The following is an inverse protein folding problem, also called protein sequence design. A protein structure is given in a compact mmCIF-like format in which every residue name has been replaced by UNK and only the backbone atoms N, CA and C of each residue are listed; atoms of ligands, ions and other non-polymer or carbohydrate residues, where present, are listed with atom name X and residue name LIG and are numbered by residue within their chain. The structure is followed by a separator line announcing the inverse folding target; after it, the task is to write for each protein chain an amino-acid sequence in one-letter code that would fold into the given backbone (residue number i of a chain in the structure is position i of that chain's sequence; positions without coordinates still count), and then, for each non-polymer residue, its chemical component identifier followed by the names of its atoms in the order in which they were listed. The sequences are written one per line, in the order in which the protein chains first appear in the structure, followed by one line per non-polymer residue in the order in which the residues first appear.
data_IF_121869004332
#
_entry.id   IF_121869004332
#
_cell.length_a   1.000
_cell.length_b   1.000
_cell.length_c   1.000
_cell.angle_alpha   90.00
_cell.angle_beta   90.00
_cell.angle_gamma   90.00
#
_symmetry.space_group_name_H-M   'P 1'
#
loop_
_entity.id
_entity.type
_entity.pdbx_description
1 polymer ?
#
# COMPACT_ATOMS: atom_id res chain seq x y z
N UNK A 1 3.31 -65.05 57.16
CA UNK A 1 3.04 -64.82 54.97
C UNK A 1 1.88 -64.02 54.72
N UNK A 2 2.99 -63.09 54.22
CA UNK A 2 1.96 -61.80 53.76
C UNK A 2 2.87 -60.84 52.28
N UNK A 3 3.34 -61.53 51.21
CA UNK A 3 4.37 -61.07 50.55
C UNK A 3 3.39 -60.06 49.72
N UNK A 4 3.49 -59.17 49.65
CA UNK A 4 2.86 -57.34 48.63
C UNK A 4 3.84 -57.71 47.50
N UNK A 5 2.90 -58.04 46.35
CA UNK A 5 3.48 -57.29 45.53
C UNK A 5 3.61 -56.45 45.15
N UNK A 6 4.84 -55.86 44.51
CA UNK A 6 4.99 -54.71 43.82
C UNK A 6 4.52 -55.06 42.46
N UNK A 7 3.71 -54.71 41.57
CA UNK A 7 3.32 -54.63 40.47
C UNK A 7 3.91 -53.48 39.55
N UNK A 8 5.18 -53.56 38.90
CA UNK A 8 5.51 -52.50 37.50
C UNK A 8 4.62 -52.17 37.13
N UNK A 9 4.06 -51.26 36.83
CA UNK A 9 3.43 -50.78 35.39
C UNK A 9 4.56 -50.44 34.64
N UNK A 10 4.78 -51.60 33.71
CA UNK A 10 5.75 -51.06 32.22
C UNK A 10 5.16 -49.65 31.34
N UNK A 11 6.03 -48.95 31.56
CA UNK A 11 6.17 -47.78 30.83
C UNK A 11 5.81 -48.03 28.83
N UNK A 12 4.32 -48.62 28.67
CA UNK A 12 4.19 -48.57 27.40
C UNK A 12 4.12 -47.25 26.54
N UNK A 13 5.18 -47.05 25.66
CA UNK A 13 4.85 -45.79 25.27
C UNK A 13 3.96 -45.69 24.16
N UNK A 14 2.77 -45.02 24.14
CA UNK A 14 2.03 -45.12 23.36
C UNK A 14 2.21 -44.61 21.62
N UNK A 15 1.89 -45.17 20.75
CA UNK A 15 2.05 -44.81 19.20
C UNK A 15 2.02 -43.30 19.13
N UNK A 16 1.09 -43.04 19.82
CA UNK A 16 0.85 -41.52 20.10
C UNK A 16 2.20 -40.67 20.40
N UNK A 17 2.93 -41.11 21.43
CA UNK A 17 4.37 -40.93 21.87
C UNK A 17 5.16 -41.35 21.44
N UNK A 18 5.11 -42.25 20.29
CA UNK A 18 6.09 -42.68 19.09
C UNK A 18 5.92 -41.67 17.87
N UNK A 19 4.80 -41.25 17.26
CA UNK A 19 4.45 -40.64 16.51
C UNK A 19 5.15 -38.95 16.96
N UNK A 20 4.57 -38.23 18.11
CA UNK A 20 5.55 -37.51 18.59
C UNK A 20 7.06 -37.06 18.34
N UNK A 21 7.39 -38.59 18.71
CA UNK A 21 8.65 -38.53 19.03
C UNK A 21 9.40 -38.60 17.54
N UNK A 22 8.94 -39.87 16.70
CA UNK A 22 9.29 -39.26 14.98
C UNK A 22 9.25 -38.53 14.31
N UNK A 23 7.58 -37.64 14.49
CA UNK A 23 7.45 -36.36 13.65
C UNK A 23 8.20 -35.01 14.17
N UNK A 24 9.18 -35.02 12.81
CA UNK A 24 10.37 -33.49 12.60
C UNK A 24 8.87 -32.49 12.76
N UNK A 25 9.27 -31.61 13.88
CA UNK A 25 8.18 -30.28 14.42
C UNK A 25 9.01 -29.40 13.19
N UNK A 26 7.76 -28.89 12.44
CA UNK A 26 8.21 -27.87 11.19
C UNK A 26 8.30 -26.13 12.65
N UNK A 27 8.43 -25.03 11.74
CA UNK A 27 8.52 -24.07 12.32
C UNK A 27 7.71 -23.06 11.59
N UNK A 28 7.31 -22.02 12.18
CA UNK A 28 6.40 -21.15 11.44
C UNK A 28 6.87 -19.40 11.79
N UNK A 29 6.60 -18.41 10.83
CA UNK A 29 6.02 -16.98 11.63
C UNK A 29 4.91 -16.63 11.54
N UNK A 30 4.26 -16.50 12.52
CA UNK A 30 2.68 -15.18 12.62
C UNK A 30 3.33 -14.15 12.56
N UNK A 31 2.23 -13.75 11.81
CA UNK A 31 1.95 -11.97 11.45
C UNK A 31 1.53 -11.58 12.63
N UNK A 32 1.67 -11.36 13.91
CA UNK A 32 1.01 -10.34 14.64
C UNK A 32 0.38 -8.95 14.64
N UNK A 33 0.86 -8.41 13.47
CA UNK A 33 0.55 -7.05 13.52
C UNK A 33 1.45 -6.56 11.94
N UNK A 34 0.89 -5.46 11.15
CA UNK A 34 1.11 -4.58 10.29
C UNK A 34 0.96 -3.61 10.04
N UNK A 35 2.53 -2.62 11.12
CA UNK A 35 2.58 -1.29 11.47
C UNK A 35 2.64 -0.72 10.22
N UNK A 36 2.68 -0.59 9.04
CA UNK A 36 3.32 -0.03 7.79
C UNK A 36 3.12 -0.99 7.01
N UNK A 37 2.02 -1.24 5.83
CA UNK A 37 2.05 -2.29 4.58
C UNK A 37 2.62 -1.48 3.59
N UNK A 38 2.76 -0.11 3.51
CA UNK A 38 2.65 1.21 2.07
C UNK A 38 4.50 1.92 2.14
N UNK A 39 5.51 2.03 0.85
CA UNK A 39 5.79 3.34 1.30
C UNK A 39 5.15 4.60 0.93
N UNK A 40 5.75 5.37 1.66
CA UNK A 40 5.76 6.99 0.82
C UNK A 40 6.62 7.37 -0.04
N UNK A 41 6.03 7.49 -1.22
CA UNK A 41 6.53 7.80 -2.47
C UNK A 41 7.89 8.80 -2.29
N UNK A 42 7.30 9.93 -1.51
CA UNK A 42 8.26 10.86 -1.46
C UNK A 42 9.25 10.90 -0.69
N UNK A 43 8.89 9.74 0.17
CA UNK A 43 10.05 9.84 1.13
C UNK A 43 11.07 8.66 1.60
N UNK A 44 12.22 8.52 1.03
CA UNK A 44 13.36 7.57 0.86
C UNK A 44 12.95 7.19 2.86
N UNK A 45 12.96 7.76 3.64
CA UNK A 45 13.02 7.06 5.05
C UNK A 45 11.90 6.59 5.09
N UNK A 46 10.73 6.73 4.78
CA UNK A 46 9.33 5.75 4.96
C UNK A 46 9.54 4.52 5.36
N UNK A 47 8.95 3.54 5.96
CA UNK A 47 9.44 2.21 6.55
C UNK A 47 8.23 1.53 6.50
N UNK A 48 8.32 0.09 5.40
CA UNK A 48 7.79 -0.56 5.85
C UNK A 48 7.80 -1.71 6.88
N UNK A 49 6.75 -2.06 7.66
CA UNK A 49 6.97 -2.83 9.33
C UNK A 49 6.05 -3.84 9.23
N UNK A 50 6.40 -5.38 10.04
CA UNK A 50 5.66 -5.84 10.45
C UNK A 50 6.12 -6.52 12.03
N UNK A 51 4.89 -6.73 13.11
CA UNK A 51 5.61 -7.62 14.22
C UNK A 51 5.07 -8.83 13.75
N UNK A 52 6.35 -10.39 13.84
CA UNK A 52 6.00 -11.31 13.77
C UNK A 52 6.16 -12.43 15.23
N UNK A 53 5.94 -13.81 15.12
CA UNK A 53 5.89 -14.33 16.52
C UNK A 53 6.67 -15.27 15.04
N UNK A 54 7.44 -15.94 16.54
CA UNK A 54 8.38 -17.13 15.69
C UNK A 54 7.54 -18.44 16.50
N UNK A 55 7.27 -19.65 16.19
CA UNK A 55 6.94 -20.87 16.58
C UNK A 55 7.54 -22.07 16.28
N UNK A 56 8.18 -22.66 16.65
CA UNK A 56 8.93 -24.43 16.01
C UNK A 56 8.82 -25.06 17.23
N UNK A 57 9.52 -26.43 17.12
CA UNK A 57 9.01 -27.35 18.40
C UNK A 57 10.03 -27.44 19.50
N UNK A 58 10.36 -26.88 19.69
CA UNK A 58 11.12 -26.11 21.26
C UNK A 58 10.73 -24.83 21.87
N UNK A 59 9.63 -24.47 21.32
CA UNK A 59 8.70 -23.34 21.48
C UNK A 59 9.97 -21.74 21.27
N UNK A 60 9.96 -21.75 20.30
CA UNK A 60 11.19 -20.83 19.53
C UNK A 60 12.66 -20.56 20.22
N UNK A 61 13.35 -21.75 20.99
CA UNK A 61 14.66 -22.10 21.24
C UNK A 61 15.50 -22.14 19.99
N UNK A 62 14.82 -22.69 19.08
CA UNK A 62 15.72 -22.81 17.69
C UNK A 62 15.74 -21.96 16.64
N UNK A 63 15.07 -20.50 17.11
CA UNK A 63 15.18 -19.36 16.18
C UNK A 63 16.56 -19.17 15.97
N UNK A 64 17.12 -19.03 14.87
CA UNK A 64 18.81 -18.41 14.86
C UNK A 64 18.03 -17.26 14.56
N UNK A 65 17.83 -16.97 12.49
CA UNK A 65 17.67 -15.81 12.49
C UNK A 65 16.28 -15.69 11.50
N UNK A 66 15.96 -14.35 11.35
CA UNK A 66 14.88 -14.22 10.07
C UNK A 66 15.22 -13.03 9.07
N UNK A 67 15.62 -13.75 8.00
CA UNK A 67 15.92 -13.15 6.60
C UNK A 67 15.02 -12.48 6.05
N UNK A 68 15.44 -11.13 5.51
CA UNK A 68 14.37 -10.11 4.81
C UNK A 68 14.43 -10.01 3.71
N UNK A 69 13.89 -10.35 2.33
CA UNK A 69 14.38 -10.52 0.70
C UNK A 69 13.08 -9.17 0.11
N UNK A 70 13.84 -9.14 -0.62
CA UNK A 70 12.71 -7.95 -1.74
C UNK A 70 12.90 -8.85 -3.09
N UNK A 71 11.79 -8.35 -3.95
CA UNK A 71 11.79 -8.48 -5.45
C UNK A 71 11.16 -7.27 -6.10
N UNK A 72 11.45 -6.66 -7.08
CA UNK A 72 11.14 -4.87 -7.47
C UNK A 72 9.74 -6.30 -8.64
N UNK A 73 8.61 -5.65 -8.86
CA UNK A 73 7.84 -5.59 -10.23
C UNK A 73 7.80 -4.77 -10.80
N UNK A 74 8.16 -4.69 -12.00
CA UNK A 74 7.90 -3.42 -12.54
C UNK A 74 7.29 -3.72 -14.10
N UNK A 75 5.74 -3.32 -14.56
CA UNK A 75 5.64 -3.48 -15.89
C UNK A 75 4.84 -5.34 -16.29
N UNK A 76 4.79 -5.86 -15.00
CA UNK A 76 4.97 -7.27 -14.98
C UNK A 76 5.81 -8.88 -15.10
N UNK A 77 6.77 -7.53 -14.87
CA UNK A 77 8.32 -7.96 -15.06
C UNK A 77 8.70 -7.92 -13.43
N UNK A 78 8.88 -9.19 -12.64
CA UNK A 78 9.34 -9.32 -11.68
C UNK A 78 10.81 -9.93 -11.25
N UNK A 79 12.11 -8.78 -10.78
CA UNK A 79 13.53 -8.81 -10.80
C UNK A 79 14.04 -10.34 -9.71
N UNK A 80 14.76 -10.55 -9.95
CA UNK A 80 15.84 -11.11 -8.84
C UNK A 80 15.65 -10.93 -7.34
N UNK A 81 15.49 -11.92 -6.64
CA UNK A 81 15.40 -11.80 -5.32
C UNK A 81 16.68 -11.02 -4.66
N UNK A 82 16.65 -10.19 -4.15
CA UNK A 82 18.09 -9.55 -3.05
C UNK A 82 18.00 -9.51 -1.50
N UNK A 83 18.59 -9.72 -0.33
CA UNK A 83 18.78 -9.68 0.93
C UNK A 83 19.18 -8.49 1.14
N UNK A 84 18.21 -8.07 1.92
CA UNK A 84 17.74 -6.42 2.39
C UNK A 84 18.93 -6.58 3.89
N UNK A 85 18.40 -7.52 4.67
CA UNK A 85 18.57 -7.61 6.32
C UNK A 85 18.40 -9.08 6.84
N UNK A 86 19.46 -8.79 7.71
CA UNK A 86 18.77 -10.49 9.07
C UNK A 86 19.00 -10.03 9.95
N UNK A 87 18.13 -10.31 10.82
CA UNK A 87 17.84 -10.73 12.29
C UNK A 87 18.24 -11.43 13.02
N UNK A 88 18.45 -11.36 13.95
CA UNK A 88 19.67 -12.33 14.96
C UNK A 88 18.46 -12.50 16.16
N UNK A 89 18.45 -14.24 16.30
CA UNK A 89 17.24 -14.42 17.44
C UNK A 89 17.61 -13.23 18.67
N UNK A 90 18.38 -12.75 18.88
CA UNK A 90 18.28 -11.40 20.27
C UNK A 90 17.29 -10.20 19.57
N UNK A 91 16.86 -10.03 18.47
CA UNK A 91 16.33 -9.38 17.97
C UNK A 91 14.53 -9.55 17.88
N UNK A 92 14.43 -10.92 18.80
CA UNK A 92 12.92 -11.18 18.75
C UNK A 92 12.93 -11.89 20.57
N UNK A 93 12.84 -11.10 21.32
CA UNK A 93 12.92 -11.22 22.43
C UNK A 93 11.55 -12.35 22.64
N UNK A 94 10.79 -13.04 24.04
CA UNK A 94 10.05 -13.41 24.41
C UNK A 94 8.51 -12.74 24.61
N UNK A 95 7.39 -12.83 23.94
CA UNK A 95 6.47 -12.10 23.81
C UNK A 95 5.07 -13.07 24.88
N UNK A 96 4.10 -12.67 24.68
CA UNK A 96 3.44 -13.00 25.96
C UNK A 96 2.82 -14.32 25.80
N UNK A 97 3.36 -14.88 24.84
CA UNK A 97 2.63 -16.55 24.66
C UNK A 97 4.18 -17.42 25.15
N UNK A 98 5.26 -16.58 25.54
CA UNK A 98 6.70 -17.29 25.70
C UNK A 98 7.40 -17.48 24.41
N UNK A 99 7.27 -17.02 23.54
CA UNK A 99 7.82 -17.15 22.12
C UNK A 99 8.48 -16.13 21.91
N UNK A 100 9.28 -16.03 20.50
CA UNK A 100 10.11 -14.96 19.70
C UNK A 100 9.28 -14.29 19.32
N UNK A 101 9.41 -12.86 19.48
CA UNK A 101 8.45 -11.90 18.99
C UNK A 101 9.42 -10.68 18.52
N UNK A 102 9.07 -9.70 17.62
CA UNK A 102 9.81 -9.15 16.91
C UNK A 102 8.98 -7.90 15.57
N UNK A 103 10.28 -6.86 15.61
CA UNK A 103 10.06 -6.50 14.68
C UNK A 103 10.92 -6.34 13.59
N UNK A 104 10.36 -6.96 12.59
CA UNK A 104 11.13 -6.86 10.93
C UNK A 104 10.54 -5.61 10.19
N UNK A 105 11.59 -4.76 9.32
CA UNK A 105 10.96 -3.95 8.57
C UNK A 105 12.74 -3.63 7.52
N UNK A 106 11.91 -2.66 6.90
CA UNK A 106 12.99 -1.88 5.44
C UNK A 106 12.52 -0.47 5.73
N UNK A 107 13.42 0.27 5.31
CA UNK A 107 13.40 2.03 4.68
C UNK A 107 13.52 1.69 3.11
N UNK A 108 12.12 2.50 3.07
CA UNK A 108 12.54 2.50 1.07
C UNK A 108 13.79 2.79 0.59
N UNK A 109 15.05 3.65 1.31
CA UNK A 109 16.54 3.74 1.11
C UNK A 109 17.18 2.63 0.79
N UNK A 110 16.79 1.93 2.43
CA UNK A 110 17.58 0.05 1.42
C UNK A 110 16.93 -0.62 1.29
N UNK A 111 15.53 -0.23 0.77
CA UNK A 111 14.78 -1.42 -0.12
C UNK A 111 15.69 -1.13 -1.82
N UNK A 112 15.74 0.44 -2.24
CA UNK A 112 15.95 0.75 -3.21
C UNK A 112 17.52 0.22 -3.30
N UNK A 113 18.65 0.58 -2.79
CA UNK A 113 20.01 0.32 -2.72
C UNK A 113 20.22 -1.17 -2.93
N UNK A 114 19.58 -1.90 -2.49
CA UNK A 114 19.33 -3.21 -2.10
C UNK A 114 18.98 -3.70 -3.90
N UNK A 115 18.47 -3.33 -4.24
CA UNK A 115 17.48 -3.19 -5.76
C UNK A 115 18.44 -2.65 -6.85
N UNK A 116 19.47 -1.95 -6.67
CA UNK A 116 20.26 -1.14 -7.63
C UNK A 116 19.13 -0.01 -8.12
N UNK A 117 18.17 0.62 -7.87
CA UNK A 117 17.59 1.20 -7.65
C UNK A 117 17.96 3.06 -7.51
N UNK A 118 17.50 3.57 -8.55
CA UNK A 118 17.39 4.81 -8.01
C UNK A 118 16.26 6.00 -8.41
N UNK A 119 16.07 7.04 -8.09
CA UNK A 119 15.22 8.31 -8.31
C UNK A 119 14.53 8.20 -10.07
N UNK A 120 13.78 7.56 -10.20
CA UNK A 120 13.15 7.36 -11.79
C UNK A 120 13.51 5.87 -12.09
N UNK A 121 13.85 5.15 -11.76
CA UNK A 121 14.04 3.71 -12.05
C UNK A 121 13.06 3.16 -11.35
N UNK A 122 11.99 3.48 -10.90
CA UNK A 122 10.41 3.15 -9.90
C UNK A 122 9.63 3.67 -10.15
N UNK A 123 8.70 3.82 -10.10
CA UNK A 123 6.96 4.60 -10.25
C UNK A 123 5.60 4.49 -9.04
N UNK A 124 5.26 4.71 -8.95
CA UNK A 124 4.32 4.84 -7.59
C UNK A 124 3.09 3.60 -8.32
N UNK A 125 3.33 2.75 -9.33
CA UNK A 125 2.70 1.66 -10.22
C UNK A 125 3.49 0.20 -9.82
N UNK A 126 4.81 0.21 -9.54
CA UNK A 126 5.62 -0.47 -8.91
C UNK A 126 5.29 -1.24 -7.85
N UNK A 127 5.37 -2.70 -7.68
CA UNK A 127 5.22 -3.67 -6.45
C UNK A 127 6.91 -3.60 -5.96
N UNK A 128 6.77 -4.01 -4.62
CA UNK A 128 8.26 -4.38 -3.92
C UNK A 128 7.42 -5.89 -3.22
N UNK A 129 8.02 -7.18 -3.42
CA UNK A 129 7.36 -8.29 -2.52
C UNK A 129 8.41 -8.33 -1.46
N UNK A 130 8.05 -8.29 -0.27
CA UNK A 130 9.13 -8.36 1.29
C UNK A 130 8.70 -9.82 1.41
N UNK A 131 9.68 -10.72 1.37
CA UNK A 131 9.60 -12.34 1.84
C UNK A 131 10.69 -12.44 2.98
N UNK A 132 10.18 -12.80 4.01
CA UNK A 132 10.82 -13.76 4.83
C UNK A 132 11.03 -14.74 4.90
N UNK A 133 12.29 -15.08 5.59
CA UNK A 133 12.74 -16.85 5.77
C UNK A 133 13.55 -16.73 7.04
N UNK A 134 12.67 -17.77 7.58
CA UNK A 134 12.98 -17.75 8.84
C UNK A 134 14.38 -19.11 8.98
N UNK A 135 15.41 -18.87 9.80
CA UNK A 135 16.83 -20.24 9.87
C UNK A 135 16.66 -20.61 11.09
N UNK A 136 16.43 -21.63 11.36
CA UNK A 136 16.83 -22.22 12.40
C UNK A 136 17.99 -22.44 12.75
N UNK A 137 18.65 -22.80 13.97
CA UNK A 137 19.71 -23.42 14.65
C UNK A 137 20.58 -24.39 14.27
N UNK A 138 19.35 -25.29 13.98
CA UNK A 138 19.90 -26.53 13.18
C UNK A 138 19.99 -26.74 11.72
N UNK A 139 20.06 -25.46 11.29
CA UNK A 139 20.41 -25.31 9.70
C UNK A 139 19.17 -25.11 8.60
N UNK A 140 17.91 -25.59 9.61
CA UNK A 140 16.68 -25.78 8.51
C UNK A 140 16.00 -24.36 8.27
N UNK A 141 15.99 -24.29 6.97
CA UNK A 141 14.98 -23.09 7.08
C UNK A 141 13.50 -23.19 6.23
N UNK A 142 12.72 -22.30 6.59
CA UNK A 142 11.52 -21.94 6.36
C UNK A 142 11.02 -20.88 6.04
N UNK A 143 9.97 -21.04 4.55
CA UNK A 143 9.37 -19.61 3.94
C UNK A 143 8.00 -20.04 3.25
N UNK A 144 7.37 -19.21 2.44
CA UNK A 144 6.46 -19.60 1.45
C UNK A 144 6.28 -20.63 0.52
N UNK A 145 7.54 -21.49 0.09
CA UNK A 145 7.73 -22.34 -0.97
C UNK A 145 8.03 -23.40 -0.31
N UNK A 146 8.10 -23.43 0.99
CA UNK A 146 8.64 -25.12 1.41
C UNK A 146 7.84 -25.01 3.24
N UNK A 147 6.84 -24.81 2.97
CA UNK A 147 6.09 -24.32 4.07
C UNK A 147 4.36 -25.30 3.88
N UNK A 148 3.87 -25.90 4.71
CA UNK A 148 2.42 -26.67 4.34
C UNK A 148 1.41 -25.64 4.11
N UNK A 149 0.81 -26.03 3.26
CA UNK A 149 -0.42 -24.91 2.30
C UNK A 149 -1.19 -24.08 3.78
N UNK A 150 -1.53 -25.15 4.99
CA UNK A 150 -2.32 -24.61 6.07
C UNK A 150 -1.42 -23.61 6.88
N UNK A 151 0.22 -23.75 6.42
CA UNK A 151 0.60 -23.05 6.96
C UNK A 151 1.14 -21.19 6.38
N UNK A 152 1.25 -21.66 4.94
CA UNK A 152 1.35 -20.33 4.13
C UNK A 152 -0.32 -19.63 3.86
N UNK A 153 -1.30 -20.83 3.56
CA UNK A 153 -2.71 -20.00 3.70
C UNK A 153 -3.60 -20.46 4.26
N UNK A 154 -3.60 -21.26 5.04
CA UNK A 154 -4.84 -21.99 6.20
C UNK A 154 -5.00 -20.26 6.88
N UNK A 155 -6.78 -20.97 7.45
CA UNK A 155 -7.12 -19.79 8.14
C UNK A 155 -7.11 -19.99 9.84
N UNK A 156 -6.12 -20.66 10.20
CA UNK A 156 -5.28 -20.78 11.56
C UNK A 156 -3.87 -19.91 11.65
N UNK A 157 -3.10 -20.16 10.48
CA UNK A 157 -1.56 -19.52 10.52
C UNK A 157 -1.43 -18.15 9.84
N UNK A 158 -2.28 -18.03 8.63
CA UNK A 158 -1.92 -16.95 7.65
C UNK A 158 -0.54 -16.62 7.67
N UNK A 159 0.67 -17.67 7.24
CA UNK A 159 2.04 -17.06 7.60
C UNK A 159 2.59 -16.30 6.59
N UNK A 160 2.96 -15.01 7.37
CA UNK A 160 3.30 -13.74 6.36
C UNK A 160 4.80 -14.24 6.22
N UNK A 161 5.23 -14.89 5.56
CA UNK A 161 6.64 -15.13 4.92
C UNK A 161 6.41 -14.23 3.73
N UNK A 162 5.36 -13.26 3.06
CA UNK A 162 4.92 -12.58 1.94
C UNK A 162 4.50 -11.54 1.82
N UNK A 163 4.60 -10.25 2.17
CA UNK A 163 3.89 -9.46 1.90
C UNK A 163 3.98 -8.24 0.51
N UNK A 164 3.11 -8.23 -0.25
CA UNK A 164 3.04 -7.24 -1.05
C UNK A 164 3.10 -5.39 -0.53
N UNK A 165 4.26 -5.09 -0.96
CA UNK A 165 4.35 -3.50 -0.56
C UNK A 165 3.93 -2.51 -1.46
N UNK A 166 2.91 -1.55 -1.63
CA UNK A 166 3.15 -0.57 -2.65
C UNK A 166 3.42 0.72 -2.01
N UNK A 167 3.00 1.84 -3.16
CA UNK A 167 3.28 2.95 -2.39
C UNK A 167 2.26 3.75 -2.34
N UNK A 168 2.32 4.73 -1.17
CA UNK A 168 1.35 5.89 -1.26
C UNK A 168 1.64 7.35 -1.41
N UNK A 169 1.13 8.07 -1.92
CA UNK A 169 1.40 9.33 -2.10
C UNK A 169 0.60 9.73 -0.96
N UNK A 170 1.07 10.71 0.04
CA UNK A 170 0.30 11.57 1.20
C UNK A 170 0.03 12.93 0.53
N UNK A 171 -1.40 13.36 0.63
CA UNK A 171 -1.69 14.67 0.13
C UNK A 171 -1.11 16.17 1.08
N UNK A 172 0.24 16.53 0.58
CA UNK A 172 0.71 17.36 1.93
C UNK A 172 -0.59 19.06 1.75
N UNK A 173 -0.86 19.43 0.55
CA UNK A 173 -1.39 20.68 -0.04
C UNK A 173 -1.81 20.45 -1.58
N UNK A 174 -2.75 20.99 -1.60
CA UNK A 174 -3.52 21.04 -3.26
C UNK A 174 -2.49 21.44 -3.57
N UNK A 175 -0.97 22.68 -3.67
CA UNK A 175 0.07 22.91 -4.45
C UNK A 175 0.77 21.84 -5.70
N UNK A 176 -0.03 20.47 -4.95
CA UNK A 176 0.78 19.32 -6.06
C UNK A 176 -0.11 19.57 -6.97
N UNK A 177 -1.23 20.28 -6.89
CA UNK A 177 -2.40 20.18 -8.87
C UNK A 177 -2.07 21.53 -9.26
N UNK A 178 -1.02 22.29 -8.85
CA UNK A 178 -0.87 23.47 -9.66
C UNK A 178 -0.14 23.45 -10.77
N UNK A 179 -0.57 23.92 -12.38
CA UNK A 179 -0.11 23.78 -13.20
C UNK A 179 -1.46 23.49 -14.58
N UNK A 180 -0.23 23.33 -15.68
CA UNK A 180 -1.37 23.23 -16.92
C UNK A 180 -1.57 21.50 -17.24
N UNK A 181 -3.16 21.50 -17.70
CA UNK A 181 -3.36 20.23 -17.68
C UNK A 181 -3.94 19.76 -19.05
N UNK A 182 -3.77 18.55 -19.77
CA UNK A 182 -4.20 17.90 -20.69
C UNK A 182 -5.20 17.32 -20.53
N UNK A 183 -6.47 17.97 -21.66
CA UNK A 183 -7.95 17.28 -21.25
C UNK A 183 -7.44 15.62 -22.02
N UNK A 184 -8.04 14.95 -21.88
CA UNK A 184 -8.44 13.14 -21.70
C UNK A 184 -9.58 12.95 -21.96
N UNK A 185 -11.14 13.68 -21.36
CA UNK A 185 -12.16 13.51 -21.70
C UNK A 185 -12.42 14.73 -21.21
N UNK A 186 -14.13 15.03 -22.06
CA UNK A 186 -14.70 15.82 -22.02
C UNK A 186 -16.19 15.71 -22.30
N UNK A 187 -17.60 15.20 -21.24
CA UNK A 187 -18.24 14.62 -22.27
C UNK A 187 -19.41 16.31 -22.05
N UNK A 188 -19.22 16.94 -21.57
CA UNK A 188 -20.00 18.31 -21.97
C UNK A 188 -19.01 18.90 -23.27
N UNK A 189 -17.99 18.50 -23.77
CA UNK A 189 -17.39 18.88 -24.77
C UNK A 189 -17.20 20.65 -24.87
N UNK A 190 -16.90 21.26 -23.44
CA UNK A 190 -16.18 22.31 -23.36
C UNK A 190 -14.93 22.88 -24.10
N UNK A 191 -14.18 21.55 -24.17
CA UNK A 191 -12.62 21.27 -24.26
C UNK A 191 -12.46 20.23 -25.21
N UNK A 192 -11.95 20.05 -26.08
CA UNK A 192 -11.41 19.34 -26.61
C UNK A 192 -10.25 18.26 -26.18
N UNK A 193 -10.20 16.90 -26.48
CA UNK A 193 -8.88 15.72 -26.26
C UNK A 193 -7.91 16.65 -26.60
N UNK A 194 -6.73 16.75 -25.67
CA UNK A 194 -5.71 17.58 -25.92
C UNK A 194 -5.63 18.90 -25.67
N UNK A 195 -6.36 19.65 -25.32
CA UNK A 195 -6.38 20.91 -25.24
C UNK A 195 -6.24 21.31 -23.82
N UNK A 196 -5.56 22.42 -23.73
CA UNK A 196 -4.73 22.80 -22.06
C UNK A 196 -5.35 23.44 -21.38
N UNK A 197 -5.80 22.77 -19.86
CA UNK A 197 -6.42 23.57 -18.89
C UNK A 197 -5.69 24.00 -17.71
N UNK A 198 -5.46 25.04 -17.63
CA UNK A 198 -4.71 25.85 -16.40
C UNK A 198 -5.85 25.60 -14.97
N UNK A 199 -4.97 25.11 -14.09
CA UNK A 199 -4.85 24.69 -12.79
C UNK A 199 -4.65 24.98 -11.56
N UNK A 200 -5.20 26.18 -10.90
CA UNK A 200 -4.32 26.95 -9.96
C UNK A 200 -4.69 26.82 -8.69
N UNK A 201 -3.74 26.73 -7.77
CA UNK A 201 -3.44 26.50 -6.20
C UNK A 201 -3.40 27.97 -5.67
N UNK A 202 -4.40 28.48 -4.89
CA UNK A 202 -4.43 29.34 -4.08
C UNK A 202 -4.13 29.37 -2.57
N UNK A 203 -2.84 29.69 -2.12
CA UNK A 203 -3.62 29.28 -0.25
C UNK A 203 -4.41 29.94 0.45
N UNK A 204 -5.21 30.66 0.03
CA UNK A 204 -6.02 31.65 0.59
C UNK A 204 -7.51 31.06 0.48
N UNK A 205 -7.69 30.14 -0.52
CA UNK A 205 -8.96 29.05 -0.66
C UNK A 205 -9.07 28.00 0.10
N UNK A 206 -7.97 27.58 0.54
CA UNK A 206 -7.67 26.27 2.04
C UNK A 206 -6.81 25.56 0.99
N UNK A 207 -6.02 24.83 2.23
CA UNK A 207 -5.37 23.81 2.09
C UNK A 207 -5.21 22.52 0.76
N UNK A 208 -6.47 22.39 0.98
CA UNK A 208 -6.32 21.34 -0.25
C UNK A 208 -7.74 21.39 -1.19
N UNK A 209 -7.56 22.81 -1.54
CA UNK A 209 -8.52 23.22 -2.18
C UNK A 209 -7.42 24.26 -3.67
N UNK A 210 -8.05 23.78 -4.59
CA UNK A 210 -7.79 24.38 -6.19
C UNK A 210 -8.48 25.06 -7.61
N UNK A 211 -8.43 25.46 -8.31
CA UNK A 211 -9.47 26.10 -9.66
C UNK A 211 -8.51 25.52 -10.36
N UNK A 212 -9.98 25.17 -11.07
CA UNK A 212 -9.18 25.01 -12.73
C UNK A 212 -10.22 26.33 -13.13
N UNK A 213 -9.65 26.52 -14.27
CA UNK A 213 -9.54 27.86 -14.97
C UNK A 213 -10.20 27.76 -16.01
N UNK A 214 -11.42 28.66 -16.72
CA UNK A 214 -11.91 28.88 -17.71
C UNK A 214 -11.56 29.21 -18.52
N UNK A 215 -10.37 29.79 -18.74
CA UNK A 215 -9.55 30.63 -19.66
C UNK A 215 -9.31 30.46 -20.41
N UNK A 216 -9.07 29.35 -21.17
CA UNK A 216 -9.67 28.93 -22.54
C UNK A 216 -10.67 28.40 -23.21
N UNK A 217 -11.99 28.70 -22.41
CA UNK A 217 -13.05 28.16 -22.64
C UNK A 217 -13.51 28.79 -23.97
N UNK A 218 -13.71 28.27 -25.18
CA UNK A 218 -14.14 29.15 -26.20
C UNK A 218 -15.80 29.17 -26.06
N UNK A 219 -16.58 28.27 -25.34
CA UNK A 219 -18.11 28.80 -25.13
C UNK A 219 -18.37 29.42 -24.68
N UNK A 220 -17.66 29.95 -23.64
CA UNK A 220 -18.41 31.02 -22.20
C UNK A 220 -17.94 32.90 -22.59
N UNK A 221 -18.86 33.43 -21.85
CA UNK A 221 -18.59 34.93 -22.15
C UNK A 221 -17.90 35.73 -21.06
N UNK A 222 -17.73 34.67 -19.65
CA UNK A 222 -17.16 34.93 -18.95
C UNK A 222 -15.57 33.40 -18.61
N UNK A 223 -14.90 33.69 -19.35
CA UNK A 223 -13.93 32.30 -19.21
C UNK A 223 -12.84 33.11 -18.43
N UNK A 224 -12.70 34.61 -18.66
CA UNK A 224 -11.60 34.88 -17.64
C UNK A 224 -11.90 35.29 -16.05
N UNK A 225 -13.12 35.57 -15.79
CA UNK A 225 -13.77 34.94 -14.32
C UNK A 225 -13.69 33.93 -13.85
N UNK A 226 -14.74 33.01 -14.55
CA UNK A 226 -15.12 31.79 -14.32
C UNK A 226 -14.09 30.63 -14.16
N UNK A 227 -14.10 29.61 -12.98
CA UNK A 227 -13.69 28.62 -12.57
C UNK A 227 -14.33 27.89 -11.64
N UNK A 228 -13.82 26.36 -12.03
CA UNK A 228 -14.37 25.71 -10.75
C UNK A 228 -13.38 25.51 -9.47
N UNK A 229 -14.08 25.19 -8.67
CA UNK A 229 -13.93 25.20 -6.94
C UNK A 229 -13.41 23.56 -6.88
N UNK A 230 -12.44 22.97 -6.26
CA UNK A 230 -12.17 21.63 -6.31
C UNK A 230 -11.72 21.21 -5.01
N UNK A 231 -12.15 21.12 -3.98
CA UNK A 231 -11.95 21.03 -3.01
C UNK A 231 -11.54 19.42 -2.64
N UNK A 232 -10.29 18.58 -2.33
CA UNK A 232 -9.77 17.45 -1.88
C UNK A 232 -9.88 16.86 -0.48
N UNK A 233 -10.73 15.53 -0.37
CA UNK A 233 -10.22 15.15 1.51
C UNK A 233 -8.91 14.62 1.05
N UNK A 234 -7.76 14.62 1.98
CA UNK A 234 -6.95 14.19 1.53
C UNK A 234 -6.49 13.11 2.15
N UNK A 235 -7.27 12.37 3.23
CA UNK A 235 -7.51 11.05 3.18
C UNK A 235 -8.07 9.89 2.60
N UNK A 236 -8.90 10.49 1.56
CA UNK A 236 -8.82 9.26 0.67
C UNK A 236 -9.13 10.01 -1.59
N UNK A 237 -8.55 11.42 -0.96
CA UNK A 237 -8.41 11.67 -2.45
C UNK A 237 -9.39 12.29 -3.19
N UNK A 238 -10.94 11.96 -2.70
CA UNK A 238 -12.05 12.27 -3.06
C UNK A 238 -12.39 13.60 -3.20
N UNK A 239 -12.42 14.36 -4.47
CA UNK A 239 -13.12 15.77 -4.53
C UNK A 239 -13.91 16.51 -4.99
N UNK A 240 -14.79 17.46 -3.93
CA UNK A 240 -15.87 17.66 -4.41
C UNK A 240 -15.70 19.03 -5.49
N UNK A 241 -16.77 19.73 -5.81
CA UNK A 241 -16.23 20.37 -6.70
C UNK A 241 -17.70 21.43 -7.45
N UNK A 242 -17.49 23.21 -6.92
CA UNK A 242 -18.50 24.47 -6.71
C UNK A 242 -18.40 24.94 -8.22
N UNK A 243 -18.41 25.89 -8.71
CA UNK A 243 -18.25 27.03 -9.66
C UNK A 243 -18.23 28.46 -8.86
N UNK A 244 -17.16 28.67 -9.09
CA UNK A 244 -16.97 30.37 -8.04
C UNK A 244 -18.28 31.41 -8.65
N UNK A 245 -19.05 31.25 -10.06
CA UNK A 245 -20.26 31.89 -10.68
C UNK A 245 -21.05 30.91 -11.63
N UNK A 246 -21.78 31.64 -11.97
CA UNK A 246 -22.47 31.19 -13.19
C UNK A 246 -21.75 30.53 -14.70
N UNK A 247 -21.70 29.62 -14.90
CA UNK A 247 -21.35 29.29 -16.51
C UNK A 247 -21.70 30.13 -17.23
N UNK A 248 -21.78 31.48 -17.99
CA UNK A 248 -22.09 31.61 -19.05
C UNK A 248 -21.83 31.74 -20.55
N UNK A 249 -23.08 30.54 -20.49
CA UNK A 249 -22.80 30.47 -22.39
C UNK A 249 -23.54 31.08 -22.86
N UNK A 250 -23.06 31.70 -23.80
CA UNK A 250 -23.07 32.49 -24.91
C UNK A 250 -24.63 33.13 -25.51
N UNK A 251 -24.99 33.40 -24.40
CA UNK A 251 -26.75 33.77 -24.87
C UNK A 251 -27.76 32.53 -25.13
N UNK A 252 -27.34 31.34 -24.40
CA UNK A 252 -28.59 30.14 -23.94
C UNK A 252 -28.44 29.80 -23.11
N UNK A 253 -27.62 29.66 -22.06
CA UNK A 253 -27.96 29.33 -21.00
C UNK A 253 -26.97 29.86 -19.85
N UNK A 254 -27.15 30.17 -18.42
CA UNK A 254 -26.28 30.26 -17.33
C UNK A 254 -26.54 28.76 -16.56
N UNK A 255 -25.31 28.23 -16.15
CA UNK A 255 -25.31 27.16 -15.46
C UNK A 255 -24.76 27.11 -14.55
N UNK A 256 -25.18 27.10 -12.88
CA UNK A 256 -24.24 26.54 -12.06
C UNK A 256 -23.28 24.65 -12.09
N UNK A 257 -22.30 24.92 -12.16
CA UNK A 257 -21.75 23.73 -11.91
C UNK A 257 -20.77 23.09 -11.02
N UNK A 258 -21.57 21.84 -10.23
CA UNK A 258 -21.19 21.28 -9.17
C UNK A 258 -20.57 20.08 -9.81
N UNK A 259 -20.27 19.22 -8.76
CA UNK A 259 -19.43 17.96 -9.13
C UNK A 259 -19.36 16.88 -7.74
N UNK A 260 -18.89 15.82 -8.25
CA UNK A 260 -17.67 14.86 -7.31
C UNK A 260 -16.74 14.32 -8.20
N UNK A 261 -15.54 13.57 -7.30
CA UNK A 261 -14.67 12.97 -8.26
C UNK A 261 -13.29 12.85 -7.38
N UNK A 262 -12.04 12.66 -8.41
CA UNK A 262 -11.27 12.03 -7.36
C UNK A 262 -9.66 12.65 -7.83
N UNK A 263 -8.67 12.96 -7.36
CA UNK A 263 -7.40 13.15 -7.70
C UNK A 263 -6.54 11.88 -7.81
N UNK A 264 -5.61 11.28 -8.75
CA UNK A 264 -4.34 11.16 -8.10
C UNK A 264 -3.39 11.89 -7.57
N UNK A 265 -3.40 11.06 -6.40
CA UNK A 265 -2.25 12.16 -5.56
C UNK A 265 -0.97 11.88 -5.97
N UNK A 266 -0.49 10.36 -6.28
CA UNK A 266 0.38 10.37 -6.96
C UNK A 266 1.02 10.74 -8.29
N UNK A 267 -0.32 11.02 -9.05
CA UNK A 267 0.09 10.79 -11.11
C UNK A 267 -0.53 12.85 -10.73
N UNK A 268 -0.97 13.57 -10.16
CA UNK A 268 -1.74 14.71 -10.20
C UNK A 268 -2.90 14.64 -10.46
N UNK A 269 -3.28 13.38 -11.55
CA UNK A 269 -4.65 13.53 -12.32
C UNK A 269 -5.78 13.86 -11.39
N UNK A 270 -6.81 14.49 -12.21
CA UNK A 270 -7.59 14.73 -11.83
C UNK A 270 -9.31 14.44 -12.82
N UNK A 271 -10.51 13.63 -11.91
CA UNK A 271 -11.29 13.00 -12.57
C UNK A 271 -12.05 13.23 -11.98
N UNK A 272 -13.23 14.24 -12.59
CA UNK A 272 -14.79 14.27 -12.26
C UNK A 272 -15.54 14.35 -13.16
N UNK A 273 -16.72 14.36 -12.04
CA UNK A 273 -18.06 14.71 -12.81
C UNK A 273 -18.55 15.30 -12.71
N UNK A 274 -19.20 16.06 -13.25
CA UNK A 274 -19.69 17.50 -13.72
C UNK A 274 -21.01 17.39 -13.92
N UNK A 275 -21.94 18.11 -13.01
CA UNK A 275 -23.36 18.42 -12.87
C UNK A 275 -23.74 20.04 -13.22
N UNK A 276 -24.01 20.80 -14.52
CA UNK A 276 -24.23 21.57 -14.93
C UNK A 276 -26.27 22.11 -14.86
N UNK A 277 -26.46 22.45 -14.01
CA UNK A 277 -27.97 22.51 -13.14
C UNK A 277 -28.50 22.81 -14.44
N UNK A 278 -29.39 22.35 -14.41
CA UNK A 278 -31.00 21.77 -15.21
C UNK A 278 -31.21 21.74 -16.65
N UNK A 279 -29.75 21.07 -16.93
CA UNK A 279 -28.94 20.38 -18.01
C UNK A 279 -28.38 18.94 -17.92
N UNK A 280 -27.66 18.72 -17.65
CA UNK A 280 -27.04 17.77 -17.76
C UNK A 280 -26.43 17.19 -16.82
N UNK A 281 -25.99 15.83 -16.25
CA UNK A 281 -25.88 15.27 -15.02
C UNK A 281 -24.31 14.53 -15.21
N UNK A 282 -23.44 14.47 -14.32
CA UNK A 282 -22.51 13.10 -14.00
C UNK A 282 -22.14 13.01 -15.66
N UNK A 283 -21.28 14.00 -16.34
CA UNK A 283 -20.75 14.56 -17.50
C UNK A 283 -18.95 14.08 -16.72
N UNK A 284 -18.47 13.27 -17.38
CA UNK A 284 -17.10 12.85 -17.77
C UNK A 284 -15.89 14.47 -17.86
N UNK A 285 -15.18 14.39 -16.81
CA UNK A 285 -14.31 15.58 -17.47
C UNK A 285 -12.90 14.88 -16.45
N UNK A 286 -11.86 14.77 -17.65
CA UNK A 286 -10.17 13.96 -16.78
C UNK A 286 -9.46 14.80 -17.70
N UNK A 287 -8.58 15.17 -16.59
CA UNK A 287 -7.34 15.92 -16.92
C UNK A 287 -6.25 14.99 -16.29
N UNK A 288 -4.99 15.12 -17.21
CA UNK A 288 -3.80 14.86 -16.67
C UNK A 288 -2.45 15.58 -17.24
N UNK A 289 -1.70 15.77 -15.70
CA UNK A 289 -0.75 16.97 -15.46
C UNK A 289 0.55 16.49 -16.22
N UNK A 290 0.74 17.86 -17.14
CA UNK A 290 1.78 18.31 -17.89
C UNK A 290 3.20 18.54 -17.47
#
# INVERSE_FOLDING_TARGET
MGMILLQSCSSEESTADNVLANTTRGAILRTLKVNQSTFNFFDTSSKWSVNIEEQDGKNGDLLSEVRLYVKHTKNGVTSAEKLVKSYSATAFPKGSNNLPTGEVSATLAETLAKLGLTTGGYTTSDKFTMRLELVLTDGRTFTNTNSSSTVVGGVYFSSGFVYSVQFFCPLASAAAFNGNYKVTADAWADYAVGDIVPVQYVSTDGLYTFRIRNTNNPYLNNPSTSYMIVTINPSNAVATVTANEQFDYTGWMKVTVTGSGSVGSCTGDINLRLNFSGSSQNQTFTLVKI
#
